data_IF_272564497184
#
_entry.id   IF_272564497184
#
_cell.length_a   1.000
_cell.length_b   1.000
_cell.length_c   1.000
_cell.angle_alpha   90.00
_cell.angle_beta   90.00
_cell.angle_gamma   90.00
#
_symmetry.space_group_name_H-M   'P 1'
#
loop_
_entity.id
_entity.type
_entity.pdbx_description
1 polymer ?
#
# COMPACT_ATOMS: atom_id res chain seq x y z
N UNK A 1 0.22 -13.28 3.98
CA UNK A 1 0.41 -14.30 4.13
C UNK A 1 2.10 -15.28 4.52
N UNK A 2 2.84 -14.85 4.30
CA UNK A 2 4.13 -15.51 4.78
C UNK A 2 5.13 -14.82 4.57
N UNK A 3 5.45 -13.52 5.50
CA UNK A 3 6.36 -12.38 5.92
C UNK A 3 5.96 -10.97 5.53
N UNK A 4 6.61 -10.54 5.32
CA UNK A 4 6.58 -8.65 5.09
C UNK A 4 7.57 -8.66 3.85
N UNK A 5 6.44 -7.13 3.42
CA UNK A 5 7.37 -6.27 2.38
C UNK A 5 7.28 -5.00 2.62
N UNK A 6 8.18 -4.23 2.24
CA UNK A 6 8.18 -2.89 2.33
C UNK A 6 7.64 -1.97 0.84
N UNK A 7 7.24 -1.12 0.96
CA UNK A 7 6.20 -0.17 0.14
C UNK A 7 7.01 0.84 0.25
N UNK A 8 7.03 1.49 -0.54
CA UNK A 8 7.71 3.04 -0.64
C UNK A 8 6.85 3.55 -1.91
N UNK A 9 5.88 4.57 -0.69
CA UNK A 9 5.17 5.56 -1.03
C UNK A 9 5.80 6.81 -0.95
N UNK A 10 6.37 7.38 -2.32
CA UNK A 10 7.00 8.51 -2.27
C UNK A 10 5.91 9.71 -2.12
N UNK A 11 4.38 9.61 -2.93
CA UNK A 11 3.60 10.67 -3.02
C UNK A 11 2.19 9.93 -3.07
N UNK A 12 1.00 11.01 -3.55
CA UNK A 12 0.00 11.02 -3.42
C UNK A 12 -0.20 9.75 -4.12
N UNK A 13 -0.03 10.14 -5.73
CA UNK A 13 0.05 9.78 -7.03
C UNK A 13 0.12 8.16 -7.09
N UNK A 14 1.73 7.28 -6.33
CA UNK A 14 2.38 5.97 -5.59
C UNK A 14 1.09 5.92 -4.70
N UNK A 15 0.58 5.88 -4.01
CA UNK A 15 -0.31 5.64 -2.86
C UNK A 15 -2.13 5.39 -3.52
N UNK A 16 -2.16 6.48 -4.89
CA UNK A 16 -3.37 6.22 -5.16
C UNK A 16 -3.14 4.70 -6.06
N UNK A 17 -2.07 4.70 -7.04
CA UNK A 17 -1.46 3.50 -7.80
C UNK A 17 -1.37 2.19 -6.78
N UNK A 18 -1.17 1.92 -5.84
CA UNK A 18 -1.09 1.13 -4.83
C UNK A 18 -2.49 0.63 -4.59
N UNK A 19 -3.42 1.74 -4.15
CA UNK A 19 -4.32 1.13 -3.96
C UNK A 19 -5.68 0.65 -5.44
N UNK A 20 -5.05 1.57 -6.38
CA UNK A 20 -5.75 0.92 -7.55
C UNK A 20 -5.11 -0.46 -8.11
N UNK A 21 -4.09 -1.27 -7.43
CA UNK A 21 -3.41 -2.44 -7.91
C UNK A 21 -3.47 -3.68 -7.09
N UNK A 22 -3.98 -2.84 -5.63
CA UNK A 22 -4.67 -3.76 -4.39
C UNK A 22 -6.30 -3.79 -4.92
N UNK A 23 -6.81 -3.41 -6.01
CA UNK A 23 -8.02 -3.31 -5.69
C UNK A 23 -9.20 -3.10 -5.46
N UNK A 24 -8.68 -1.62 -4.56
CA UNK A 24 -9.38 -1.29 -3.40
C UNK A 24 -8.74 0.92 -3.51
N UNK A 25 -9.30 1.44 -4.53
CA UNK A 25 -8.82 2.15 -4.77
C UNK A 25 -10.08 3.64 -4.39
N UNK A 26 -10.73 3.56 -3.08
CA UNK A 26 -11.65 4.04 -2.48
C UNK A 26 -10.94 4.15 -1.01
N UNK A 27 -9.78 3.62 -0.64
CA UNK A 27 -9.00 3.55 0.25
C UNK A 27 -7.95 5.48 -0.31
N UNK A 28 -7.72 4.92 -1.67
CA UNK A 28 -6.98 6.04 -1.70
C UNK A 28 -8.52 8.00 -1.60
N UNK A 29 -9.57 7.43 -2.01
CA UNK A 29 -10.19 8.83 -1.37
C UNK A 29 -10.89 8.86 -0.01
N UNK A 30 -10.45 7.85 0.87
CA UNK A 30 -10.50 8.61 2.32
C UNK A 30 -10.03 9.63 2.63
N UNK A 31 -10.66 10.59 3.71
CA UNK A 31 -10.04 11.85 3.96
C UNK A 31 -8.62 11.71 4.65
N UNK A 32 -8.27 10.51 5.14
CA UNK A 32 -7.43 10.25 6.21
C UNK A 32 -6.58 9.78 5.37
N UNK A 33 -6.15 9.77 4.23
CA UNK A 33 -5.42 9.21 3.46
C UNK A 33 -5.07 9.49 1.82
N UNK A 34 -5.52 10.83 1.74
CA UNK A 34 -5.60 11.60 0.53
C UNK A 34 -4.93 12.09 0.38
N UNK A 35 -4.13 12.80 1.13
CA UNK A 35 -2.60 14.08 1.41
C UNK A 35 -1.70 13.00 2.19
N UNK A 36 -0.46 13.03 1.72
CA UNK A 36 0.94 13.03 2.94
C UNK A 36 0.77 12.82 3.83
N UNK A 37 0.52 14.12 4.65
CA UNK A 37 0.34 14.51 5.99
C UNK A 37 -0.53 13.76 6.71
N UNK A 38 -1.79 14.15 5.78
CA UNK A 38 -2.93 13.03 6.46
C UNK A 38 -2.50 11.57 6.74
N UNK A 39 -1.79 11.03 5.74
CA UNK A 39 -1.21 9.51 6.04
C UNK A 39 -0.57 9.23 7.21
N UNK A 40 0.39 10.31 7.29
CA UNK A 40 1.65 10.46 8.68
C UNK A 40 0.81 10.88 10.01
N UNK A 41 -0.24 11.61 9.93
CA UNK A 41 -1.17 11.83 10.89
C UNK A 41 -2.23 10.89 11.52
N UNK A 42 -2.17 9.90 10.62
CA UNK A 42 -3.63 8.64 10.36
C UNK A 42 -2.52 7.25 10.46
N UNK A 43 -1.26 7.46 10.61
CA UNK A 43 -0.38 6.09 10.10
C UNK A 43 -0.69 4.90 11.23
N UNK A 44 -1.49 4.96 12.41
CA UNK A 44 -1.92 3.46 12.91
C UNK A 44 -3.30 3.06 11.73
N UNK A 45 -3.92 3.73 11.71
CA UNK A 45 -5.02 3.72 11.03
C UNK A 45 -4.71 3.31 9.35
N UNK A 46 -3.45 3.76 9.15
CA UNK A 46 -3.53 3.39 7.47
C UNK A 46 -2.45 2.35 7.47
N UNK A 47 -2.24 1.83 8.60
CA UNK A 47 -1.43 0.69 8.59
C UNK A 47 -2.28 -0.66 8.45
N UNK A 48 -3.31 -0.29 9.77
CA UNK A 48 -4.43 -1.10 10.02
C UNK A 48 -4.92 -1.40 8.09
N UNK A 49 -5.32 -0.14 7.48
CA UNK A 49 -6.04 -0.63 6.29
C UNK A 49 -5.14 -1.33 4.78
N UNK A 50 -3.50 -1.15 5.33
CA UNK A 50 -2.39 -1.95 4.16
C UNK A 50 -2.88 -3.02 4.88
N UNK A 51 -2.72 -3.76 6.30
CA UNK A 51 -2.45 -4.78 6.42
C UNK A 51 -4.15 -5.48 5.97
N UNK A 52 -4.92 -5.01 5.82
CA UNK A 52 -5.96 -5.66 5.54
C UNK A 52 -6.38 -6.38 3.96
N UNK A 53 -5.32 -4.82 2.95
CA UNK A 53 -5.14 -4.91 2.26
C UNK A 53 -3.93 -6.71 1.44
N UNK A 54 -2.78 -6.63 2.27
CA UNK A 54 -1.76 -7.77 1.79
C UNK A 54 -2.64 -8.82 2.71
N UNK A 55 -3.33 -9.22 3.28
CA UNK A 55 -3.40 -10.43 4.44
C UNK A 55 -3.95 -11.64 3.64
N UNK A 56 -4.73 -11.64 2.60
CA UNK A 56 -4.81 -12.63 1.67
C UNK A 56 -3.60 -13.06 0.43
N UNK A 57 -2.75 -12.03 0.86
CA UNK A 57 -1.76 -12.44 -0.83
C UNK A 57 -0.17 -12.64 -0.05
N UNK A 58 0.49 -13.50 -0.92
CA UNK A 58 2.02 -14.07 -0.38
C UNK A 58 2.94 -12.51 -0.81
N UNK A 59 3.56 -12.31 -0.26
CA UNK A 59 5.06 -11.14 -0.09
C UNK A 59 5.76 -11.33 -1.69
N UNK A 60 5.35 -12.18 -1.87
CA UNK A 60 5.87 -12.33 -3.74
C UNK A 60 5.04 -11.87 -4.35
N UNK A 61 3.61 -12.01 -4.36
CA UNK A 61 2.98 -11.69 -5.51
C UNK A 61 2.01 -10.53 -5.15
N UNK A 62 2.68 -9.85 -4.11
CA UNK A 62 2.39 -8.06 -3.46
C UNK A 62 3.79 -7.62 -3.93
N UNK A 63 4.89 -8.35 -4.43
CA UNK A 63 6.31 -7.68 -4.97
C UNK A 63 5.96 -7.63 -5.84
N UNK A 64 5.42 -8.71 -6.81
CA UNK A 64 5.22 -8.26 -8.59
C UNK A 64 4.37 -7.81 -8.71
N UNK A 65 3.19 -7.52 -8.69
CA UNK A 65 2.15 -6.50 -8.59
C UNK A 65 2.49 -5.43 -8.53
N UNK A 66 3.08 -4.68 -7.46
CA UNK A 66 3.40 -3.88 -7.32
C UNK A 66 5.10 -3.18 -8.31
N UNK A 67 5.46 -4.25 -8.38
CA UNK A 67 6.61 -3.95 -9.50
C UNK A 67 6.27 -3.61 -10.77
N UNK A 68 5.30 -4.60 -11.79
CA UNK A 68 4.53 -4.75 -12.81
C UNK A 68 3.94 -3.18 -13.02
N UNK A 69 3.47 -3.02 -11.67
CA UNK A 69 2.53 -1.59 -11.72
C UNK A 69 3.10 -0.32 -11.55
N UNK A 70 4.46 -0.48 -11.33
CA UNK A 70 5.65 1.24 -11.19
C UNK A 70 5.48 1.81 -9.73
N UNK A 71 5.16 0.72 -8.71
CA UNK A 71 5.38 0.83 -7.28
C UNK A 71 6.37 0.23 -6.89
N UNK A 72 7.71 1.07 -6.13
CA UNK A 72 8.94 0.38 -5.40
C UNK A 72 8.00 -0.37 -4.44
N UNK A 73 8.88 -1.35 -4.22
CA UNK A 73 8.68 -2.25 -3.29
C UNK A 73 10.21 -3.44 -3.01
N UNK A 74 10.13 -3.74 -2.08
CA UNK A 74 11.03 -5.34 -1.54
C UNK A 74 10.65 -5.96 -0.49
N UNK A 75 10.79 -7.33 -0.76
CA UNK A 75 10.32 -8.16 0.32
C UNK A 75 11.16 -8.22 1.46
N UNK A 76 11.33 -8.49 2.82
CA UNK A 76 11.71 -8.66 3.52
C UNK A 76 12.19 -10.52 3.59
N UNK A 77 13.52 -10.48 3.65
CA UNK A 77 14.00 -11.75 3.91
C UNK A 77 14.18 -12.73 5.37
#
# INVERSE_FOLDING_TARGET
ADGHVLVCVANDRHFKRLCELMGQPEIAEDPRFTKNADRVANMPALTEAMAGLFADKKKMEISLMCLEGGVAVAPIL
#
